data_IF_169315602423
#
_entry.id   IF_169315602423
#
_cell.length_a   1.000
_cell.length_b   1.000
_cell.length_c   1.000
_cell.angle_alpha   90.00
_cell.angle_beta   90.00
_cell.angle_gamma   90.00
#
_symmetry.space_group_name_H-M   'P 1'
#
loop_
_entity.id
_entity.type
_entity.pdbx_description
1 polymer ?
#
# COMPACT_ATOMS: atom_id res chain seq x y z
N UNK A 1 -61.97 -1.46 -4.53
CA UNK A 1 -61.80 -0.49 -3.95
C UNK A 1 -60.24 0.34 -3.05
N UNK A 2 -60.46 1.53 -2.90
CA UNK A 2 -59.08 1.92 -2.69
C UNK A 2 -59.22 2.39 -0.76
N UNK A 3 -58.71 2.36 -0.43
CA UNK A 3 -58.55 2.57 1.34
C UNK A 3 -56.94 2.48 1.38
N UNK A 4 -56.95 3.92 2.05
CA UNK A 4 -55.27 4.42 2.84
C UNK A 4 -54.95 5.47 1.99
N UNK A 5 -55.76 6.06 1.88
CA UNK A 5 -55.48 8.02 1.27
C UNK A 5 -55.82 8.17 3.06
N UNK A 6 -55.05 8.69 3.85
CA UNK A 6 -55.10 9.82 4.56
C UNK A 6 -54.18 10.22 5.76
N UNK A 7 -53.91 11.70 5.51
CA UNK A 7 -53.03 12.29 6.48
C UNK A 7 -52.11 11.65 7.35
N UNK A 8 -50.58 12.35 6.67
CA UNK A 8 -50.12 13.41 7.35
C UNK A 8 -49.12 14.70 6.40
N UNK A 9 -50.23 15.37 5.98
CA UNK A 9 -50.40 16.49 4.96
C UNK A 9 -50.03 17.50 6.61
N UNK A 10 -49.01 17.87 6.99
CA UNK A 10 -49.40 19.06 8.32
C UNK A 10 -47.82 19.12 9.23
N UNK A 11 -46.85 18.85 8.61
CA UNK A 11 -45.85 19.41 8.97
C UNK A 11 -44.60 19.79 8.34
N UNK A 12 -44.19 21.13 7.93
CA UNK A 12 -42.90 22.01 8.00
C UNK A 12 -43.08 22.81 6.46
N UNK A 13 -44.13 23.17 6.68
CA UNK A 13 -44.25 24.99 5.69
C UNK A 13 -43.10 25.74 7.25
N UNK A 14 -41.95 25.91 6.83
CA UNK A 14 -41.51 26.97 7.60
C UNK A 14 -39.70 27.47 7.27
N UNK A 15 -39.68 26.71 5.94
CA UNK A 15 -38.47 27.85 5.41
C UNK A 15 -38.60 28.90 4.61
N UNK A 16 -38.48 30.13 4.97
CA UNK A 16 -38.40 31.23 4.22
C UNK A 16 -37.78 31.03 3.04
N UNK A 17 -38.32 31.14 1.55
CA UNK A 17 -37.80 31.82 0.03
C UNK A 17 -37.29 33.39 0.40
N UNK A 18 -35.90 33.19 0.55
CA UNK A 18 -35.16 34.49 0.38
C UNK A 18 -34.29 34.50 -0.79
N UNK A 19 -34.54 34.95 -1.92
CA UNK A 19 -33.92 35.64 -2.89
C UNK A 19 -32.35 35.76 -2.39
N UNK A 20 -31.51 34.92 -3.17
CA UNK A 20 -30.33 35.69 -3.59
C UNK A 20 -29.67 34.84 -3.92
N UNK A 21 -30.03 34.57 -5.75
CA UNK A 21 -28.83 35.49 -6.51
C UNK A 21 -27.41 35.06 -7.05
N UNK A 22 -27.28 34.29 -8.02
CA UNK A 22 -25.49 33.99 -8.21
C UNK A 22 -25.75 32.61 -8.88
N UNK A 23 -25.82 32.72 -10.79
CA UNK A 23 -24.30 32.09 -11.03
C UNK A 23 -24.88 30.47 -11.33
N UNK A 24 -25.62 29.82 -12.17
CA UNK A 24 -25.14 28.87 -12.68
C UNK A 24 -23.83 28.83 -13.30
N UNK A 25 -22.78 28.59 -12.90
CA UNK A 25 -21.57 28.61 -13.59
C UNK A 25 -21.14 26.91 -14.07
N UNK A 26 -22.17 26.44 -15.30
CA UNK A 26 -21.70 25.17 -15.76
C UNK A 26 -20.39 25.08 -16.65
N UNK A 27 -19.42 24.73 -15.31
CA UNK A 27 -18.23 24.40 -16.29
C UNK A 27 -17.99 22.97 -16.99
N UNK A 28 -17.98 23.49 -18.23
CA UNK A 28 -17.81 22.23 -19.47
C UNK A 28 -16.05 21.80 -19.05
N UNK A 29 -16.01 21.05 -18.24
CA UNK A 29 -14.61 20.49 -17.85
C UNK A 29 -14.82 19.31 -19.69
N UNK A 30 -14.23 20.13 -20.46
CA UNK A 30 -13.76 19.54 -21.63
C UNK A 30 -11.95 18.77 -21.26
N UNK A 31 -12.18 17.36 -20.84
CA UNK A 31 -11.05 16.40 -20.92
C UNK A 31 -10.33 16.80 -22.28
N UNK A 32 -9.73 17.63 -22.38
CA UNK A 32 -8.55 17.54 -23.15
C UNK A 32 -7.74 16.19 -23.79
N UNK A 33 -7.53 15.69 -24.04
CA UNK A 33 -6.34 14.48 -24.46
C UNK A 33 -4.95 14.66 -24.39
N UNK A 34 -4.25 14.54 -22.90
CA UNK A 34 -2.94 15.20 -22.68
C UNK A 34 -2.51 13.74 -22.71
N UNK A 35 -2.45 12.82 -23.68
CA UNK A 35 -1.31 12.09 -23.98
C UNK A 35 0.00 12.38 -23.92
N UNK A 36 0.91 12.69 -22.54
CA UNK A 36 1.84 13.52 -22.64
C UNK A 36 2.48 13.58 -20.12
N UNK A 37 1.62 12.96 -19.78
CA UNK A 37 1.67 13.14 -18.28
C UNK A 37 2.51 11.50 -17.78
N UNK A 38 2.42 10.63 -18.94
CA UNK A 38 3.62 9.79 -17.41
C UNK A 38 4.39 9.37 -17.92
N UNK A 39 4.84 9.93 -18.64
CA UNK A 39 6.73 9.79 -18.63
C UNK A 39 7.37 10.55 -18.13
N UNK A 40 6.94 11.71 -17.07
CA UNK A 40 7.69 12.79 -16.55
C UNK A 40 7.73 12.73 -15.04
N UNK A 41 6.68 11.62 -14.54
CA UNK A 41 6.84 10.87 -13.00
C UNK A 41 7.88 10.01 -13.06
N UNK A 42 8.39 8.82 -14.07
CA UNK A 42 9.03 8.25 -13.94
C UNK A 42 10.46 9.05 -14.09
N UNK A 43 10.55 9.88 -14.21
CA UNK A 43 12.13 10.60 -14.33
C UNK A 43 12.74 11.30 -13.36
N UNK A 44 11.34 11.75 -12.52
CA UNK A 44 11.56 11.68 -10.88
C UNK A 44 12.23 11.21 -9.57
N UNK A 45 12.64 10.06 -10.35
CA UNK A 45 13.42 9.17 -9.28
C UNK A 45 14.87 9.04 -9.33
N UNK A 46 15.03 9.98 -10.96
CA UNK A 46 17.00 9.38 -11.11
C UNK A 46 17.27 10.81 -10.37
N UNK A 47 17.06 11.87 -9.91
CA UNK A 47 17.68 13.09 -9.48
C UNK A 47 17.18 13.98 -8.04
N UNK A 48 16.64 13.06 -7.08
CA UNK A 48 16.62 13.73 -5.90
C UNK A 48 18.00 12.91 -5.44
N UNK A 49 18.55 14.10 -4.89
CA UNK A 49 19.56 12.89 -3.72
C UNK A 49 18.93 12.47 -3.01
N UNK A 50 19.68 11.31 -2.98
CA UNK A 50 19.16 10.12 -2.14
C UNK A 50 18.84 10.85 -1.02
N UNK A 51 17.87 11.07 0.15
CA UNK A 51 17.32 11.85 1.12
C UNK A 51 17.78 10.38 2.69
N UNK A 52 18.43 9.27 1.93
CA UNK A 52 18.75 8.12 2.65
C UNK A 52 20.67 8.64 2.66
N UNK A 53 21.37 8.64 2.05
CA UNK A 53 22.51 9.04 1.25
C UNK A 53 23.60 10.01 2.75
N UNK A 54 22.57 10.33 3.64
CA UNK A 54 23.46 10.42 5.39
C UNK A 54 23.26 10.21 6.26
N UNK A 55 22.69 8.98 6.39
CA UNK A 55 22.40 7.68 7.36
C UNK A 55 23.57 7.53 7.86
N UNK A 56 23.92 7.62 8.79
CA UNK A 56 25.85 7.72 9.39
C UNK A 56 25.73 6.08 10.02
N UNK A 57 25.70 5.27 9.61
CA UNK A 57 25.72 3.77 10.00
C UNK A 57 26.29 3.61 11.24
N UNK A 58 25.43 2.76 12.18
CA UNK A 58 26.09 2.05 13.66
C UNK A 58 25.46 0.68 13.36
N UNK A 59 26.34 0.31 14.34
CA UNK A 59 26.36 -1.57 14.44
C UNK A 59 25.23 -1.62 14.97
N UNK A 60 24.48 -1.24 15.83
CA UNK A 60 23.12 -1.23 16.69
C UNK A 60 22.16 -1.11 15.61
N UNK A 61 22.00 -0.11 14.92
CA UNK A 61 21.13 0.39 13.75
C UNK A 61 21.08 -1.16 12.62
N UNK A 62 22.29 -1.37 12.40
CA UNK A 62 22.51 -2.49 11.44
C UNK A 62 21.77 -3.84 12.37
N UNK A 63 22.03 -4.04 13.26
CA UNK A 63 21.44 -5.48 13.96
C UNK A 63 19.91 -4.99 14.11
N UNK A 64 19.54 -3.78 14.33
CA UNK A 64 17.79 -3.70 14.57
C UNK A 64 17.55 -4.09 13.45
N UNK A 65 18.09 -3.91 12.14
CA UNK A 65 17.63 -3.39 10.46
C UNK A 65 17.35 -4.77 10.12
N UNK A 66 18.30 -5.59 10.71
CA UNK A 66 18.99 -7.27 10.42
C UNK A 66 17.92 -8.28 11.42
N UNK A 67 17.27 -8.45 12.11
CA UNK A 67 16.19 -8.68 13.00
C UNK A 67 14.65 -8.16 12.39
N UNK A 68 14.65 -7.06 12.18
CA UNK A 68 13.41 -6.54 11.38
C UNK A 68 13.26 -6.98 9.94
N UNK A 69 14.32 -7.44 9.43
CA UNK A 69 14.80 -7.50 7.98
C UNK A 69 14.03 -9.26 8.02
N UNK A 70 15.00 -10.19 9.53
CA UNK A 70 14.12 -11.57 9.23
C UNK A 70 12.90 -11.97 9.78
N UNK A 71 12.77 -10.91 10.19
CA UNK A 71 10.76 -10.82 10.84
C UNK A 71 10.35 -10.55 9.77
N UNK A 72 10.33 -9.60 8.80
CA UNK A 72 9.20 -9.53 7.55
C UNK A 72 9.54 -11.01 6.74
N UNK A 73 10.79 -11.52 6.45
CA UNK A 73 10.73 -12.89 5.44
C UNK A 73 10.30 -14.12 6.48
N UNK A 74 10.01 -14.00 7.78
CA UNK A 74 9.38 -14.62 8.27
C UNK A 74 7.38 -15.03 8.45
N UNK A 75 7.41 -13.45 7.93
CA UNK A 75 5.99 -13.18 7.68
C UNK A 75 5.65 -13.70 6.36
N UNK A 76 6.61 -13.52 5.62
CA UNK A 76 6.33 -13.43 3.95
C UNK A 76 6.23 -15.34 3.72
N UNK A 77 7.01 -16.25 4.53
CA UNK A 77 7.37 -17.75 4.42
C UNK A 77 6.01 -18.05 5.13
N UNK A 78 5.62 -17.42 6.32
CA UNK A 78 4.19 -18.15 6.86
C UNK A 78 3.04 -17.51 6.01
N UNK A 79 3.28 -16.27 5.65
CA UNK A 79 1.87 -15.94 4.45
C UNK A 79 1.89 -16.53 3.09
N UNK A 80 3.00 -17.05 2.28
CA UNK A 80 3.07 -18.21 1.31
C UNK A 80 2.36 -19.12 1.37
N UNK A 81 2.03 -19.87 2.63
CA UNK A 81 1.36 -21.07 2.80
C UNK A 81 -0.01 -21.12 2.80
N UNK A 82 -0.84 -19.95 3.03
CA UNK A 82 -1.65 -19.72 2.71
C UNK A 82 -2.67 -19.85 1.33
N UNK A 83 -1.25 -19.09 -0.08
CA UNK A 83 -2.01 -19.45 -1.16
C UNK A 83 -2.65 -20.69 -1.99
N UNK A 84 -2.49 -21.23 -0.94
CA UNK A 84 -3.23 -23.03 -1.57
C UNK A 84 -4.42 -23.06 -1.19
N UNK A 85 -4.73 -22.29 -0.23
CA UNK A 85 -6.39 -22.91 0.43
C UNK A 85 -7.09 -21.90 -0.57
N UNK A 86 -8.56 -21.89 -0.48
CA UNK A 86 -9.69 -21.09 -0.71
C UNK A 86 -10.20 -20.29 -0.22
N UNK A 87 -10.25 -18.70 -0.68
CA UNK A 87 -9.10 -17.54 -0.70
C UNK A 87 -8.00 -17.09 -0.36
N UNK A 88 -7.45 -17.86 -0.70
CA UNK A 88 -5.51 -17.74 -0.68
C UNK A 88 -5.27 -16.49 -0.54
N UNK A 89 -5.25 -15.97 -1.75
CA UNK A 89 -4.83 -13.98 -1.92
C UNK A 89 -5.09 -13.92 -0.85
N UNK A 90 -6.66 -13.79 -0.43
CA UNK A 90 -7.04 -12.52 0.35
C UNK A 90 -6.42 -12.87 1.50
N UNK A 91 -6.16 -14.02 2.34
CA UNK A 91 -5.57 -14.46 3.21
C UNK A 91 -4.63 -13.98 3.38
N UNK A 92 -3.87 -14.41 2.26
CA UNK A 92 -2.51 -13.63 2.32
C UNK A 92 -2.00 -12.17 2.30
N UNK A 93 -2.65 -11.77 1.54
CA UNK A 93 -2.71 -10.24 1.75
C UNK A 93 -2.75 -9.60 3.23
N UNK A 94 -3.95 -9.89 3.69
CA UNK A 94 -4.70 -9.64 4.80
C UNK A 94 -3.89 -9.74 6.14
N UNK A 95 -3.01 -11.26 5.68
CA UNK A 95 -1.63 -11.47 6.65
C UNK A 95 -0.60 -10.52 6.72
N UNK A 96 -0.06 -10.36 5.50
CA UNK A 96 1.03 -9.20 5.30
C UNK A 96 0.69 -7.83 5.62
N UNK A 97 -0.70 -7.58 5.70
CA UNK A 97 -1.20 -6.15 5.88
C UNK A 97 -1.24 -5.70 7.38
N UNK A 98 -1.75 -7.02 8.40
CA UNK A 98 -1.55 -6.83 9.73
C UNK A 98 -0.31 -7.11 10.35
N UNK A 99 0.52 -8.35 9.87
CA UNK A 99 2.00 -8.83 10.29
C UNK A 99 3.11 -7.87 10.29
N UNK A 100 3.23 -6.71 9.00
CA UNK A 100 3.70 -5.86 8.94
C UNK A 100 3.77 -4.51 10.09
N UNK A 101 2.49 -4.62 10.21
CA UNK A 101 2.46 -3.11 11.21
C UNK A 101 2.75 -3.66 12.81
N UNK A 102 3.53 -4.96 12.95
CA UNK A 102 4.07 -5.20 13.95
C UNK A 102 5.33 -5.53 14.51
N UNK A 103 5.93 -5.13 13.50
CA UNK A 103 7.79 -5.48 13.31
C UNK A 103 8.10 -4.06 13.82
N UNK A 104 8.56 -4.21 14.74
CA UNK A 104 9.67 -2.99 15.49
C UNK A 104 10.54 -2.17 14.72
N UNK A 105 10.30 -1.10 14.05
CA UNK A 105 11.27 -0.12 13.10
C UNK A 105 11.93 0.94 14.16
N UNK A 106 11.74 0.86 14.78
CA UNK A 106 12.48 2.19 16.10
C UNK A 106 14.09 1.77 15.75
N UNK A 107 15.17 3.00 15.55
CA UNK A 107 16.36 3.10 15.49
C UNK A 107 16.70 2.14 14.20
N UNK A 108 15.85 1.40 13.06
CA UNK A 108 16.30 0.54 11.88
C UNK A 108 16.75 1.70 10.82
N UNK A 109 17.16 0.67 9.53
CA UNK A 109 17.83 1.69 8.48
C UNK A 109 16.44 2.65 8.24
N UNK A 110 16.23 3.61 7.61
CA UNK A 110 14.94 4.41 6.85
C UNK A 110 14.47 4.33 5.88
N UNK A 111 15.82 3.38 4.99
CA UNK A 111 15.29 2.74 3.72
C UNK A 111 14.16 1.88 3.87
N UNK A 112 14.96 0.69 4.84
CA UNK A 112 14.25 -0.72 5.06
C UNK A 112 12.60 -0.06 5.73
N UNK A 113 12.73 1.28 6.41
CA UNK A 113 11.28 1.50 7.14
C UNK A 113 10.46 2.01 5.93
N UNK A 114 11.53 2.51 4.71
CA UNK A 114 10.44 3.26 3.51
C UNK A 114 10.07 1.99 2.71
N UNK A 115 10.95 0.67 2.37
CA UNK A 115 10.25 -0.20 2.26
C UNK A 115 9.19 -1.05 2.49
N UNK A 116 9.27 -1.32 4.16
CA UNK A 116 7.67 -1.93 4.62
C UNK A 116 6.67 -0.91 4.42
N UNK A 117 6.94 0.12 4.35
CA UNK A 117 5.97 1.34 4.43
C UNK A 117 5.33 1.21 2.58
N UNK A 118 6.29 0.83 1.88
CA UNK A 118 5.76 0.21 0.96
C UNK A 118 5.01 -0.93 0.78
N UNK A 119 5.81 -2.14 0.99
CA UNK A 119 4.98 -2.90 1.45
C UNK A 119 3.20 -3.25 1.68
N UNK A 120 3.36 -2.63 2.49
CA UNK A 120 2.00 -2.21 3.36
C UNK A 120 1.06 -1.40 2.49
N UNK A 121 1.23 -0.40 1.80
CA UNK A 121 1.01 0.16 0.44
C UNK A 121 -0.06 -1.23 -0.64
N UNK A 122 1.08 -2.36 -0.82
CA UNK A 122 0.81 -2.81 -1.44
C UNK A 122 -0.38 -3.64 -1.08
N UNK A 123 -0.37 -4.51 0.23
CA UNK A 123 -1.22 -4.96 0.86
C UNK A 123 -2.47 -4.81 1.04
N UNK A 124 -2.44 -3.39 1.78
CA UNK A 124 -3.91 -2.90 1.48
C UNK A 124 -4.76 -2.59 -0.07
N UNK A 125 -3.44 -2.89 -0.81
CA UNK A 125 -4.18 -2.20 -2.33
C UNK A 125 -4.99 -3.18 -3.04
N UNK A 126 -4.18 -3.93 -2.69
CA UNK A 126 -4.56 -5.49 -2.75
C UNK A 126 -5.64 -6.50 -2.26
N UNK A 127 -6.09 -6.07 -1.05
CA UNK A 127 -6.86 -6.32 0.28
C UNK A 127 -8.36 -5.36 -0.31
N UNK A 128 -8.70 -4.24 -0.78
CA UNK A 128 -8.97 -3.64 -1.51
C UNK A 128 -9.71 -3.69 -2.51
N UNK A 129 -8.62 -4.40 -3.84
CA UNK A 129 -9.21 -5.32 -4.72
C UNK A 129 -10.10 -6.52 -4.78
N UNK A 130 -9.12 -7.51 -3.88
CA UNK A 130 -9.94 -8.59 -3.76
C UNK A 130 -11.36 -8.83 -3.02
N UNK A 131 -11.75 -7.56 -1.89
CA UNK A 131 -12.70 -7.47 -1.02
C UNK A 131 -13.91 -6.83 -2.22
N UNK A 132 -13.42 -6.74 -3.34
CA UNK A 132 -14.92 -6.13 -4.00
C UNK A 132 -15.32 -7.30 -4.84
N UNK A 133 -16.70 -7.40 -5.27
CA UNK A 133 -17.46 -7.81 -6.31
C UNK A 133 -16.78 -8.37 -7.18
N UNK A 134 -16.44 -9.40 -7.45
CA UNK A 134 -15.76 -9.77 -8.82
C UNK A 134 -16.38 -8.78 -9.86
N UNK A 135 -17.64 -8.33 -10.22
CA UNK A 135 -17.84 -7.57 -11.39
C UNK A 135 -17.68 -6.20 -11.47
N UNK A 136 -17.00 -5.96 -10.91
CA UNK A 136 -16.35 -4.39 -9.64
C UNK A 136 -15.01 -4.25 -9.74
N UNK A 137 -14.10 -5.60 -10.38
CA UNK A 137 -13.09 -5.87 -10.52
C UNK A 137 -12.43 -5.22 -11.78
N UNK A 138 -11.75 -4.54 -12.14
CA UNK A 138 -10.67 -4.51 -13.43
C UNK A 138 -9.72 -4.69 -13.29
N UNK A 139 -9.39 -5.24 -14.79
CA UNK A 139 -7.96 -6.00 -15.07
C UNK A 139 -6.60 -4.68 -14.76
N UNK A 140 -7.37 -3.35 -15.54
CA UNK A 140 -6.31 -2.63 -15.32
C UNK A 140 -5.84 -1.79 -13.84
N UNK A 141 -7.16 -2.29 -12.85
CA UNK A 141 -6.90 -1.70 -11.33
C UNK A 141 -5.84 -3.02 -10.94
N UNK A 142 -5.83 -4.65 -11.13
CA UNK A 142 -5.24 -5.54 -10.78
C UNK A 142 -3.85 -5.23 -11.43
N UNK A 143 -3.56 -4.91 -12.73
CA UNK A 143 -2.09 -4.72 -13.14
C UNK A 143 -1.81 -3.61 -12.82
N UNK A 144 -2.17 -3.01 -12.33
CA UNK A 144 -1.40 -1.36 -11.47
C UNK A 144 -0.99 -2.06 -9.98
N UNK A 145 -1.60 -2.49 -9.28
CA UNK A 145 -1.22 -3.44 -8.54
C UNK A 145 -0.29 -4.32 -8.40
N UNK A 146 -0.33 -5.22 -9.22
CA UNK A 146 0.95 -5.92 -9.70
C UNK A 146 1.75 -5.26 -9.89
N UNK A 147 1.51 -4.27 -10.49
CA UNK A 147 2.86 -3.47 -11.09
C UNK A 147 3.74 -2.64 -10.08
N UNK A 148 2.85 -2.47 -9.01
CA UNK A 148 3.33 -2.08 -7.52
C UNK A 148 4.50 -2.60 -6.80
N UNK A 149 3.54 -4.29 -6.61
CA UNK A 149 4.34 -5.57 -6.05
C UNK A 149 5.70 -5.51 -6.86
N UNK A 150 5.64 -5.71 -8.41
CA UNK A 150 7.20 -6.10 -8.94
C UNK A 150 8.21 -4.94 -8.42
N UNK A 151 7.22 -3.27 -8.69
CA UNK A 151 8.46 -2.57 -8.36
C UNK A 151 9.07 -3.03 -6.88
N UNK A 152 8.26 -2.71 -6.22
CA UNK A 152 8.61 -3.57 -4.67
C UNK A 152 9.58 -4.23 -4.26
N UNK A 153 9.20 -5.50 -5.10
CA UNK A 153 10.67 -6.85 -4.94
C UNK A 153 12.11 -5.74 -5.05
N UNK A 154 11.45 -5.16 -6.98
CA UNK A 154 13.06 -4.87 -7.20
C UNK A 154 14.05 -3.60 -6.08
N UNK A 155 13.10 -3.43 -5.07
CA UNK A 155 13.51 -2.27 -4.16
C UNK A 155 13.89 -3.53 -2.73
N UNK A 156 13.22 -4.13 -2.76
CA UNK A 156 13.39 -5.57 -1.88
C UNK A 156 14.92 -5.65 -1.73
N UNK A 157 15.49 -6.15 -3.15
CA UNK A 157 16.39 -7.18 -4.01
C UNK A 157 17.07 -6.30 -3.61
N UNK A 158 17.59 -4.93 -4.27
CA UNK A 158 18.31 -3.70 -3.98
C UNK A 158 18.91 -3.31 -3.13
N UNK A 159 17.98 -3.66 -1.67
CA UNK A 159 17.93 -2.59 -0.41
C UNK A 159 18.79 -4.32 0.40
N UNK A 160 18.41 -5.27 -0.21
CA UNK A 160 19.15 -6.09 1.09
C UNK A 160 20.92 -6.01 0.41
N UNK A 161 21.19 -5.90 -0.75
CA UNK A 161 22.58 -5.72 -0.99
C UNK A 161 22.81 -4.97 -0.68
N UNK A 162 22.75 -3.52 0.17
CA UNK A 162 22.74 -1.82 0.08
C UNK A 162 22.92 -2.33 1.44
N UNK A 163 21.96 -2.96 2.15
CA UNK A 163 22.07 -3.05 3.51
C UNK A 163 23.10 -3.89 4.05
N UNK A 164 23.27 -5.04 3.39
CA UNK A 164 25.05 -6.29 3.56
C UNK A 164 26.35 -5.54 3.69
N UNK A 165 26.26 -4.58 2.63
CA UNK A 165 27.29 -3.87 2.53
C UNK A 165 27.91 -2.84 3.42
N UNK A 166 26.47 -1.86 3.84
CA UNK A 166 26.68 -0.75 4.49
C UNK A 166 26.61 -1.36 6.51
N UNK A 167 26.55 -2.30 6.42
CA UNK A 167 26.47 -2.89 8.18
C UNK A 167 27.34 -3.64 8.54
N UNK A 168 27.69 -4.60 7.16
CA UNK A 168 29.12 -5.89 6.62
C UNK A 168 27.66 -6.68 7.63
N UNK A 169 26.76 -7.30 7.27
CA UNK A 169 25.52 -8.13 7.94
C UNK A 169 24.89 -9.02 6.35
N UNK A 170 24.51 -10.42 6.90
CA UNK A 170 23.98 -10.91 5.60
C UNK A 170 22.72 -10.67 5.78
N UNK A 171 22.16 -9.93 4.54
CA UNK A 171 20.56 -9.53 4.85
C UNK A 171 19.73 -10.57 3.46
N UNK A 172 20.75 -11.66 2.87
CA UNK A 172 20.25 -12.59 2.07
C UNK A 172 20.21 -14.01 2.94
N UNK A 173 20.65 -14.42 3.54
CA UNK A 173 20.35 -15.60 4.41
C UNK A 173 19.17 -15.46 5.28
N UNK A 174 18.28 -16.13 4.93
CA UNK A 174 17.05 -16.83 5.36
C UNK A 174 18.15 -17.40 5.82
N UNK A 175 18.82 -17.77 7.23
CA UNK A 175 19.12 -19.30 7.91
C UNK A 175 17.90 -20.11 8.18
N UNK A 176 18.35 -21.29 7.29
CA UNK A 176 17.25 -22.10 7.73
C UNK A 176 16.86 -22.46 9.60
N UNK A 177 15.90 -21.73 9.81
CA UNK A 177 15.01 -21.40 11.06
C UNK A 177 14.48 -22.96 11.28
N UNK A 178 14.83 -24.08 10.42
CA UNK A 178 14.39 -25.31 10.66
C UNK A 178 14.53 -26.11 11.78
N UNK A 179 15.52 -25.53 13.04
CA UNK A 179 15.85 -26.53 13.43
C UNK A 179 15.58 -25.50 15.25
N UNK A 180 14.71 -25.95 15.51
CA UNK A 180 14.38 -25.51 17.46
C UNK A 180 13.11 -25.18 17.49
N UNK A 181 11.71 -24.95 17.41
CA UNK A 181 10.71 -25.00 18.47
C UNK A 181 10.15 -26.49 18.27
#
# INVERSE_FOLDING_TARGET
MPLIIIAVVLLLCCVPTGLIGGGIWLVMLTVDSDDGLSTRRANSAASYGDPYSQVTPTSDMGQRTLAAWQHMRRIDSQAEVLLDEEDGALLYWQRLQRDYGAIQTTNTDPEFVALMAQWKSVADNYVRYLKRPALLQSDAEFDRVDAERERVMEIEDNLSRTLSKRYQLDFESIEDFEDGF
#
